data_IF_435149786736
#
_entry.id   IF_435149786736
#
_cell.length_a   1.000
_cell.length_b   1.000
_cell.length_c   1.000
_cell.angle_alpha   90.00
_cell.angle_beta   90.00
_cell.angle_gamma   90.00
#
_symmetry.space_group_name_H-M   'P 1'
#
loop_
_entity.id
_entity.type
_entity.pdbx_description
1 polymer ?
#
# COMPACT_ATOMS: atom_id res chain seq x y z
N UNK A 1 -1.55 -33.32 -3.54
CA UNK A 1 -0.61 -33.01 -3.55
C UNK A 1 0.47 -33.39 -2.50
N UNK A 2 1.61 -33.97 -2.96
CA UNK A 2 2.53 -34.28 -1.84
C UNK A 2 3.92 -33.45 -1.69
N UNK A 3 4.23 -33.11 -0.39
CA UNK A 3 5.64 -32.77 -0.97
C UNK A 3 7.08 -33.66 -1.65
N UNK A 4 7.55 -33.30 -2.80
CA UNK A 4 8.42 -33.82 -3.94
C UNK A 4 10.23 -34.29 -2.99
N UNK A 5 10.09 -33.01 -2.15
CA UNK A 5 11.72 -33.21 -1.63
C UNK A 5 11.27 -32.47 0.09
N UNK A 6 12.13 -32.29 0.83
CA UNK A 6 12.21 -31.68 2.23
C UNK A 6 11.13 -30.20 2.13
N UNK A 7 10.63 -29.78 2.43
CA UNK A 7 10.35 -28.28 2.75
C UNK A 7 10.68 -28.26 4.03
N UNK A 8 11.39 -26.58 4.26
CA UNK A 8 11.53 -26.21 5.39
C UNK A 8 10.24 -25.17 5.90
N UNK A 9 9.67 -25.56 7.66
CA UNK A 9 9.25 -24.53 8.07
C UNK A 9 9.46 -23.10 7.50
N UNK A 10 8.80 -21.72 7.34
CA UNK A 10 8.80 -20.72 7.04
C UNK A 10 9.50 -20.60 5.62
N UNK A 11 9.57 -21.26 4.54
CA UNK A 11 10.03 -21.84 3.40
C UNK A 11 8.49 -21.75 2.43
N UNK A 12 8.89 -20.34 1.32
CA UNK A 12 7.92 -20.51 0.41
C UNK A 12 8.14 -21.46 -0.23
N UNK A 13 7.07 -22.59 -0.56
CA UNK A 13 6.73 -23.82 -2.11
C UNK A 13 6.86 -23.48 -3.40
N UNK A 14 8.02 -24.21 -3.75
CA UNK A 14 8.37 -23.77 -5.71
C UNK A 14 7.63 -25.10 -5.81
N UNK A 15 7.35 -24.85 -7.28
CA UNK A 15 6.48 -25.85 -8.44
C UNK A 15 7.54 -27.26 -8.32
N UNK A 16 8.42 -26.95 -8.08
CA UNK A 16 9.64 -28.30 -8.04
C UNK A 16 9.72 -28.96 -6.43
N UNK A 17 8.86 -28.48 -5.78
CA UNK A 17 9.30 -29.21 -4.10
C UNK A 17 7.71 -29.74 -4.24
N UNK A 18 6.99 -29.96 -4.96
CA UNK A 18 5.76 -30.83 -5.45
C UNK A 18 5.40 -31.91 -5.92
N UNK A 19 4.88 -32.91 -6.14
CA UNK A 19 4.48 -33.72 -7.01
C UNK A 19 2.96 -34.39 -6.61
N UNK A 20 2.23 -34.72 -7.89
CA UNK A 20 0.73 -35.25 -7.65
C UNK A 20 1.23 -36.67 -7.49
N UNK A 21 0.48 -37.42 -6.55
CA UNK A 21 0.22 -38.54 -6.02
C UNK A 21 -1.37 -38.96 -5.83
N UNK A 22 -1.61 -39.99 -6.50
CA UNK A 22 -3.01 -40.48 -6.12
C UNK A 22 -2.94 -41.33 -4.72
N UNK A 23 -3.29 -40.96 -3.83
CA UNK A 23 -4.17 -41.18 -2.45
C UNK A 23 -5.18 -42.04 -2.43
N UNK A 24 -4.76 -43.40 -1.75
CA UNK A 24 -6.46 -43.90 -1.33
C UNK A 24 -7.07 -43.26 -0.43
N UNK A 25 -7.24 -42.15 0.12
CA UNK A 25 -7.83 -41.40 1.06
C UNK A 25 -7.25 -39.85 0.59
N UNK A 26 -8.26 -39.20 0.82
CA UNK A 26 -8.74 -37.49 0.80
C UNK A 26 -8.71 -36.66 2.07
N UNK A 27 -7.49 -36.31 2.32
CA UNK A 27 -7.46 -35.52 3.68
C UNK A 27 -8.17 -34.40 3.58
N UNK A 28 -9.04 -33.76 4.78
CA UNK A 28 -9.20 -32.60 4.64
C UNK A 28 -8.60 -31.72 4.52
N UNK A 29 -8.61 -30.65 3.41
CA UNK A 29 -7.92 -29.72 3.08
C UNK A 29 -6.62 -29.93 2.01
N UNK A 30 -6.79 -31.27 1.62
CA UNK A 30 -5.53 -31.46 0.91
C UNK A 30 -5.79 -30.76 -0.72
N UNK A 31 -4.77 -30.65 -0.94
CA UNK A 31 -4.91 -29.78 -2.63
C UNK A 31 -4.67 -30.98 -3.69
N UNK A 32 -5.57 -31.16 -4.64
CA UNK A 32 -5.66 -31.39 -5.78
C UNK A 32 -4.53 -30.70 -7.04
N UNK A 33 -4.19 -29.92 -7.10
CA UNK A 33 -3.51 -29.22 -7.79
C UNK A 33 -2.18 -28.80 -7.22
N UNK A 34 -1.26 -27.99 -7.98
CA UNK A 34 -0.46 -27.06 -7.75
C UNK A 34 -0.74 -25.29 -7.50
N UNK A 35 -2.16 -25.27 -7.68
CA UNK A 35 -2.79 -23.77 -7.78
C UNK A 35 -3.30 -23.47 -6.22
N UNK A 36 -2.87 -22.44 -5.60
CA UNK A 36 -2.92 -22.04 -4.32
C UNK A 36 -2.40 -22.81 -3.06
N UNK A 37 -1.35 -23.81 -4.13
CA UNK A 37 0.33 -24.07 -2.95
C UNK A 37 1.17 -23.22 -3.16
N UNK A 38 1.75 -22.57 -4.25
CA UNK A 38 3.05 -22.48 -5.15
C UNK A 38 2.83 -20.61 -4.62
N UNK A 39 4.14 -20.62 -4.08
CA UNK A 39 4.51 -19.12 -3.38
C UNK A 39 3.76 -19.48 -1.81
N UNK A 40 2.92 -20.28 -1.04
CA UNK A 40 2.63 -20.14 -0.46
C UNK A 40 4.16 -20.35 0.99
N UNK A 41 3.88 -20.22 1.87
CA UNK A 41 5.11 -20.08 2.83
C UNK A 41 4.67 -21.80 3.71
N UNK A 42 5.11 -22.21 4.12
CA UNK A 42 4.59 -23.63 5.12
C UNK A 42 4.90 -23.59 6.22
N UNK A 43 4.01 -23.42 7.81
CA UNK A 43 4.23 -23.32 8.95
C UNK A 43 5.05 -24.17 9.84
N UNK A 44 5.11 -25.17 8.73
CA UNK A 44 5.85 -26.64 9.54
C UNK A 44 6.64 -27.29 8.67
N UNK A 45 7.60 -27.99 8.97
CA UNK A 45 8.75 -28.59 8.01
C UNK A 45 7.79 -30.15 7.82
N UNK A 46 7.66 -29.73 5.91
CA UNK A 46 7.01 -31.31 5.55
C UNK A 46 7.95 -32.28 4.97
N UNK A 47 7.83 -33.82 5.18
CA UNK A 47 8.92 -34.81 4.67
C UNK A 47 8.32 -34.92 3.45
N UNK A 48 9.14 -35.28 2.79
CA UNK A 48 8.98 -36.22 1.57
C UNK A 48 7.82 -37.26 1.68
N UNK A 49 6.83 -36.98 0.63
CA UNK A 49 5.62 -37.93 0.37
C UNK A 49 4.31 -37.80 1.41
N UNK A 50 4.67 -36.20 2.44
CA UNK A 50 3.42 -35.81 3.14
C UNK A 50 2.43 -34.83 2.21
N UNK A 51 1.52 -35.19 2.56
CA UNK A 51 0.42 -34.04 1.66
C UNK A 51 0.76 -33.00 1.93
N UNK A 52 0.16 -32.22 1.08
CA UNK A 52 0.51 -30.62 1.94
C UNK A 52 -1.30 -30.31 1.61
N UNK A 53 -1.52 -29.85 3.19
CA UNK A 53 -2.52 -29.53 3.46
C UNK A 53 -2.73 -27.70 3.88
N UNK A 54 -3.95 -27.25 3.76
CA UNK A 54 -3.92 -25.87 3.81
C UNK A 54 -3.76 -25.22 5.20
N UNK A 55 -3.91 -26.55 6.09
CA UNK A 55 -3.38 -25.91 7.46
C UNK A 55 -2.13 -25.84 8.12
N UNK A 56 -1.21 -26.11 6.74
CA UNK A 56 -0.06 -26.48 6.74
C UNK A 56 1.09 -25.11 6.39
N UNK A 57 -0.20 -23.97 5.73
CA UNK A 57 0.50 -22.77 4.97
C UNK A 57 0.41 -21.53 5.61
N UNK A 58 1.04 -20.78 6.06
CA UNK A 58 1.14 -19.48 6.29
C UNK A 58 -0.38 -18.69 5.77
N UNK A 59 -1.31 -18.51 6.59
CA UNK A 59 -2.33 -17.80 6.16
C UNK A 59 -2.59 -16.68 7.17
N UNK A 60 -2.95 -15.40 6.58
CA UNK A 60 -3.36 -13.72 7.42
C UNK A 60 -2.89 -12.97 6.00
N UNK A 61 -3.04 -11.80 5.99
CA UNK A 61 -2.79 -10.33 5.16
C UNK A 61 -1.22 -10.18 5.36
N UNK A 62 -0.29 -10.55 6.15
CA UNK A 62 0.79 -10.46 6.28
C UNK A 62 1.35 -11.45 5.42
N UNK A 63 1.20 -12.17 4.95
CA UNK A 63 2.23 -13.35 4.02
C UNK A 63 2.01 -12.27 2.79
N UNK A 64 0.62 -12.13 2.84
CA UNK A 64 0.28 -11.01 1.23
C UNK A 64 0.74 -9.87 0.93
N UNK A 65 1.81 -9.24 2.13
CA UNK A 65 2.43 -7.95 1.86
C UNK A 65 3.54 -7.93 1.33
N UNK A 66 4.10 -7.28 0.16
CA UNK A 66 5.58 -7.37 -0.30
C UNK A 66 6.48 -6.42 0.48
N UNK A 67 7.82 -7.23 0.64
CA UNK A 67 8.78 -6.22 1.00
C UNK A 67 8.62 -4.49 0.44
N UNK A 68 8.59 -3.37 1.33
CA UNK A 68 8.27 -1.64 1.38
C UNK A 68 6.72 -1.50 1.79
N UNK A 69 5.75 -2.74 1.43
CA UNK A 69 4.13 -2.39 1.46
C UNK A 69 4.11 -2.43 2.97
N UNK A 70 2.77 -2.00 3.32
CA UNK A 70 1.87 -1.85 4.45
C UNK A 70 0.68 -2.16 3.88
N UNK A 71 -0.17 -3.15 4.71
CA UNK A 71 -1.84 -3.11 4.28
C UNK A 71 -2.45 -1.86 5.17
N UNK A 72 -3.12 -1.03 4.85
CA UNK A 72 -3.84 -0.20 5.17
C UNK A 72 -5.28 -0.33 5.13
N UNK A 73 -5.94 -0.06 5.97
CA UNK A 73 -6.96 -0.26 6.50
C UNK A 73 -7.58 1.25 5.90
N UNK A 74 -8.58 1.86 4.55
CA UNK A 74 -9.38 2.58 4.21
C UNK A 74 -10.91 3.03 4.37
N UNK A 75 -11.42 3.90 5.14
CA UNK A 75 -12.82 3.69 5.37
C UNK A 75 -13.33 4.51 3.97
N UNK A 76 -14.20 3.64 3.48
CA UNK A 76 -15.22 4.49 2.23
C UNK A 76 -16.48 4.68 1.74
N UNK A 77 -16.81 5.28 1.36
CA UNK A 77 -18.18 5.81 0.82
C UNK A 77 -18.37 4.37 -0.16
N UNK A 78 -19.65 3.80 0.24
CA UNK A 78 -20.39 2.90 -0.77
C UNK A 78 -20.34 3.57 -2.49
N UNK A 79 -20.65 4.80 -2.56
CA UNK A 79 -21.30 5.98 -3.87
C UNK A 79 -19.76 6.01 -4.62
N UNK A 80 -18.83 6.04 -3.44
CA UNK A 80 -17.14 6.23 -3.90
C UNK A 80 -16.39 5.48 -4.12
N UNK A 81 -16.67 3.95 -3.97
CA UNK A 81 -16.63 2.87 -4.73
C UNK A 81 -17.12 1.89 -4.96
N UNK A 82 -17.31 2.34 -6.46
CA UNK A 82 -17.73 1.19 -7.89
C UNK A 82 -18.86 0.32 -7.79
N UNK A 83 -19.66 0.83 -6.09
CA UNK A 83 -21.00 0.22 -6.36
C UNK A 83 -20.94 -1.46 -6.17
N UNK A 84 -19.49 -1.57 -5.08
CA UNK A 84 -19.26 -2.81 -4.42
C UNK A 84 -18.75 -4.23 -5.20
N UNK A 85 -18.51 -3.42 -6.55
CA UNK A 85 -17.79 -4.50 -7.81
C UNK A 85 -16.54 -4.80 -7.15
N UNK A 86 -15.98 -4.14 -6.37
CA UNK A 86 -14.12 -4.73 -6.10
C UNK A 86 -14.28 -5.56 -5.54
N UNK A 87 -13.25 -6.45 -5.67
CA UNK A 87 -12.97 -7.52 -5.35
C UNK A 87 -11.60 -7.82 -4.66
N UNK A 88 -11.26 -8.39 -3.28
CA UNK A 88 -9.99 -9.02 -3.05
C UNK A 88 -9.02 -9.62 -4.58
N UNK A 89 -8.13 -8.94 -4.96
CA UNK A 89 -7.12 -9.29 -5.91
C UNK A 89 -7.32 -8.26 -6.38
N UNK A 90 -8.13 -7.56 -6.56
CA UNK A 90 -8.48 -6.69 -7.64
C UNK A 90 -7.43 -5.44 -7.70
N UNK A 91 -7.06 -4.89 -8.83
CA UNK A 91 -5.94 -3.47 -8.58
C UNK A 91 -7.25 -2.07 -8.88
N UNK A 92 -7.03 -1.11 -7.88
CA UNK A 92 -7.62 0.32 -7.71
C UNK A 92 -6.51 1.46 -8.25
N UNK A 93 -7.11 2.57 -8.51
CA UNK A 93 -6.64 3.60 -8.35
C UNK A 93 -7.27 4.37 -7.01
N UNK A 94 -6.70 5.18 -6.52
CA UNK A 94 -7.32 6.00 -5.10
C UNK A 94 -6.78 7.42 -5.40
N UNK A 95 -8.74 8.00 -6.02
CA UNK A 95 -8.55 9.35 -5.90
C UNK A 95 -9.03 10.15 -4.42
N UNK A 96 -8.65 11.40 -4.58
CA UNK A 96 -9.61 11.79 -3.34
C UNK A 96 -9.51 13.47 -3.62
N UNK A 97 -10.52 14.19 -3.00
CA UNK A 97 -11.08 15.03 -3.22
C UNK A 97 -10.84 16.11 -1.85
N UNK A 98 -10.00 17.47 -1.98
CA UNK A 98 -10.00 18.55 -0.94
C UNK A 98 -10.70 19.14 -1.20
N UNK A 99 -11.39 20.28 -0.52
CA UNK A 99 -12.30 21.25 0.25
C UNK A 99 -11.72 22.47 0.14
N UNK A 100 -11.84 23.08 -0.40
CA UNK A 100 -11.31 24.84 0.23
C UNK A 100 -11.15 25.04 1.28
N UNK A 101 -11.17 25.37 2.28
CA UNK A 101 -10.82 26.05 4.03
C UNK A 101 -10.48 26.79 3.68
N UNK A 102 -10.96 27.69 5.59
CA UNK A 102 -10.07 29.27 5.82
C UNK A 102 -8.99 28.86 6.25
N UNK A 103 -8.23 27.50 6.47
CA UNK A 103 -6.97 26.96 6.90
C UNK A 103 -5.70 26.70 5.99
N UNK A 104 -5.27 25.45 5.80
CA UNK A 104 -4.36 25.10 4.79
C UNK A 104 -4.78 24.46 3.81
N UNK A 105 -6.06 24.61 3.45
CA UNK A 105 -6.37 24.08 2.07
C UNK A 105 -6.61 25.19 0.90
N UNK A 106 -5.87 26.19 -0.13
CA UNK A 106 -6.35 27.28 -0.40
C UNK A 106 -7.42 27.21 -1.47
N UNK A 107 -7.58 26.36 -2.16
CA UNK A 107 -8.84 25.75 -2.93
C UNK A 107 -9.08 24.40 -3.21
N UNK A 108 -10.12 24.23 -3.16
CA UNK A 108 -10.69 22.53 -3.31
C UNK A 108 -10.46 22.11 -4.53
N UNK A 109 -10.00 20.79 -4.88
CA UNK A 109 -9.28 19.80 -6.13
C UNK A 109 -9.85 18.72 -5.58
N UNK A 110 -10.05 17.94 -6.74
CA UNK A 110 -9.17 16.58 -6.77
C UNK A 110 -7.93 15.93 -7.93
N UNK A 111 -7.79 15.06 -7.65
CA UNK A 111 -6.75 14.18 -8.18
C UNK A 111 -6.13 12.75 -7.40
N UNK A 112 -5.48 12.30 -8.34
CA UNK A 112 -5.21 10.74 -7.95
C UNK A 112 -3.99 11.00 -6.28
N UNK A 113 -4.10 10.09 -5.53
CA UNK A 113 -3.36 10.17 -4.76
C UNK A 113 -2.44 8.62 -5.33
N UNK A 114 -2.98 7.30 -5.18
CA UNK A 114 -2.34 6.49 -5.24
C UNK A 114 -2.88 5.64 -6.59
N UNK A 115 -1.86 5.34 -6.99
CA UNK A 115 -1.73 4.44 -8.67
C UNK A 115 -1.86 2.80 -8.30
N UNK A 116 -2.76 2.02 -8.96
CA UNK A 116 -2.49 0.42 -9.52
C UNK A 116 -2.04 -0.08 -7.51
N UNK A 117 -2.63 0.14 -6.49
CA UNK A 117 -2.79 -0.47 -5.43
C UNK A 117 -3.62 -1.90 -5.41
N UNK A 118 -2.58 -2.67 -4.94
CA UNK A 118 -3.86 -4.30 -5.00
C UNK A 118 -4.43 -4.21 -3.68
N UNK A 119 -5.80 -4.97 -3.80
CA UNK A 119 -7.18 -4.87 -2.82
C UNK A 119 -6.77 -5.98 -1.79
N UNK A 120 -6.46 -6.16 -0.61
CA UNK A 120 -6.08 -7.76 0.03
C UNK A 120 -7.55 -8.02 0.64
N UNK A 121 -7.84 -6.73 0.69
CA UNK A 121 -9.94 -7.15 1.53
C UNK A 121 -10.33 -6.04 1.12
N UNK A 122 -11.96 -6.25 1.14
CA UNK A 122 -13.12 -5.63 1.24
C UNK A 122 -14.20 -5.64 1.21
N UNK A 123 -14.96 -5.32 2.13
CA UNK A 123 -16.18 -5.75 3.15
C UNK A 123 -15.54 -7.03 3.88
N UNK A 124 -16.70 -7.97 4.00
CA UNK A 124 -16.25 -9.49 4.16
C UNK A 124 -15.33 -10.56 3.59
N UNK A 125 -15.06 -10.03 2.65
CA UNK A 125 -13.89 -10.17 1.38
C UNK A 125 -12.42 -10.51 2.16
N UNK A 126 -11.92 -11.51 2.17
CA UNK A 126 -10.27 -11.20 2.24
C UNK A 126 -9.20 -12.11 1.40
N UNK A 127 -8.19 -12.00 0.65
CA UNK A 127 -7.34 -12.58 0.42
C UNK A 127 -6.50 -13.67 1.25
N UNK A 128 -6.59 -13.57 2.85
CA UNK A 128 -5.87 -14.24 3.68
C UNK A 128 -6.77 -15.68 4.44
N UNK A 129 -7.58 -15.78 3.66
CA UNK A 129 -8.13 -17.22 3.51
C UNK A 129 -7.39 -18.23 2.93
N UNK A 130 -6.60 -19.35 3.34
CA UNK A 130 -6.00 -20.46 2.61
C UNK A 130 -7.00 -20.83 1.49
N UNK A 131 -5.84 -20.75 0.17
CA UNK A 131 -7.05 -20.79 -1.29
C UNK A 131 -7.73 -22.16 -0.80
N UNK A 132 -9.09 -22.17 -0.64
CA UNK A 132 -9.93 -23.46 -0.43
C UNK A 132 -9.36 -24.55 -1.66
N UNK A 133 -8.70 -25.65 -1.21
CA UNK A 133 -7.95 -26.97 -2.11
C UNK A 133 -9.47 -26.83 -3.35
N UNK A 134 -10.17 -26.53 -3.77
CA UNK A 134 -11.16 -26.82 -5.09
C UNK A 134 -10.56 -25.71 -6.02
N UNK A 135 -10.77 -24.60 -5.67
CA UNK A 135 -10.65 -23.39 -6.40
C UNK A 135 -12.26 -22.22 -5.95
N UNK A 136 -12.62 -22.87 -5.61
CA UNK A 136 -14.19 -22.44 -5.02
C UNK A 136 -13.59 -22.03 -4.03
N UNK A 137 -13.77 -20.02 -3.96
CA UNK A 137 -13.65 -19.11 -2.73
C UNK A 137 -14.58 -19.70 -1.66
N UNK A 138 -13.64 -19.70 -0.41
CA UNK A 138 -14.55 -20.12 0.66
C UNK A 138 -15.94 -18.95 1.04
N UNK A 139 -16.78 -20.24 1.01
CA UNK A 139 -18.24 -19.43 0.99
C UNK A 139 -18.80 -18.34 2.79
N UNK A 140 -18.77 -17.65 2.29
CA UNK A 140 -18.97 -16.35 3.30
C UNK A 140 -19.57 -17.30 4.56
N UNK A 141 -18.65 -16.99 5.60
CA UNK A 141 -19.55 -17.41 6.54
C UNK A 141 -20.88 -16.46 6.62
N UNK A 142 -22.09 -16.99 6.95
CA UNK A 142 -23.37 -16.38 7.48
C UNK A 142 -23.10 -14.47 7.13
N UNK A 143 -23.71 -14.04 5.97
CA UNK A 143 -23.80 -12.62 5.56
C UNK A 143 -25.02 -11.84 7.13
N UNK A 144 -23.90 -11.22 7.48
CA UNK A 144 -24.59 -9.96 8.48
C UNK A 144 -25.68 -9.43 7.19
N UNK A 145 -26.52 -9.09 7.83
CA UNK A 145 -27.59 -8.06 6.72
C UNK A 145 -26.93 -7.06 6.51
N UNK A 146 -27.54 -6.49 4.92
CA UNK A 146 -26.95 -5.45 4.05
C UNK A 146 -27.49 -4.15 5.10
N UNK A 147 -26.62 -3.53 6.10
CA UNK A 147 -26.33 -2.21 6.37
C UNK A 147 -25.81 -1.82 5.66
N UNK A 148 -26.58 -0.17 5.20
CA UNK A 148 -25.49 0.91 4.55
C UNK A 148 -24.44 1.59 5.29
N UNK A 149 -23.39 0.48 5.86
CA UNK A 149 -22.27 0.68 6.26
C UNK A 149 -21.37 1.10 5.18
N UNK A 150 -20.72 1.93 5.33
CA UNK A 150 -19.04 2.20 5.41
C UNK A 150 -18.25 1.15 5.28
N UNK A 151 -18.06 0.64 3.97
CA UNK A 151 -17.04 -0.23 3.20
C UNK A 151 -15.43 0.12 3.90
N UNK A 152 -14.67 -1.07 4.30
CA UNK A 152 -13.47 -0.36 4.63
C UNK A 152 -13.17 -1.42 3.43
N UNK A 153 -11.72 -0.75 3.16
CA UNK A 153 -10.95 -1.59 1.82
C UNK A 153 -9.77 -1.59 2.79
N UNK A 154 -9.08 -2.64 2.94
CA UNK A 154 -7.15 -3.43 2.66
C UNK A 154 -6.43 -3.30 1.34
N UNK A 155 -6.08 -2.09 1.64
CA UNK A 155 -4.96 -2.61 0.30
C UNK A 155 -3.37 -2.41 0.58
N UNK A 156 -2.83 -2.55 -0.26
CA UNK A 156 -1.52 -3.00 -0.19
C UNK A 156 -0.38 -1.69 -1.08
N UNK A 157 -0.14 -0.64 0.25
CA UNK A 157 0.58 0.43 -0.17
C UNK A 157 1.97 1.00 0.52
N UNK A 158 2.61 1.22 -0.39
CA UNK A 158 3.99 1.27 -0.25
C UNK A 158 4.07 2.22 1.10
N UNK A 159 5.19 1.96 2.28
CA UNK A 159 5.46 2.81 2.77
C UNK A 159 5.44 4.45 3.26
N UNK A 160 6.30 4.64 2.05
CA UNK A 160 6.18 5.93 1.66
C UNK A 160 5.25 6.76 1.47
N UNK A 161 4.29 6.26 0.83
CA UNK A 161 3.31 6.73 0.49
C UNK A 161 1.89 6.57 1.72
N UNK A 162 2.08 6.22 3.18
CA UNK A 162 0.50 6.08 3.89
C UNK A 162 0.50 7.40 4.62
N UNK A 163 1.71 8.02 4.48
CA UNK A 163 1.83 9.22 5.33
C UNK A 163 0.51 10.28 4.92
N UNK A 164 0.40 10.39 3.12
CA UNK A 164 -0.29 11.07 2.20
C UNK A 164 -1.78 10.77 2.23
N UNK A 165 -1.74 9.24 2.43
CA UNK A 165 -3.05 8.88 2.60
C UNK A 165 -3.88 8.98 3.66
N UNK A 166 -3.08 8.79 4.79
CA UNK A 166 -3.71 9.07 6.01
C UNK A 166 -4.36 10.41 6.34
N UNK A 167 -3.27 11.58 5.36
CA UNK A 167 -3.54 12.72 5.40
C UNK A 167 -4.83 13.15 4.88
N UNK A 168 -5.28 12.71 3.38
CA UNK A 168 -6.14 12.47 2.67
C UNK A 168 -7.28 12.11 3.29
N UNK A 169 -7.15 10.86 4.05
CA UNK A 169 -8.29 10.32 5.03
C UNK A 169 -9.12 11.43 5.98
N UNK A 170 -8.09 12.17 6.73
CA UNK A 170 -8.40 13.47 7.63
C UNK A 170 -9.15 13.92 7.10
N UNK A 171 -8.54 14.39 5.80
CA UNK A 171 -8.98 15.96 5.40
C UNK A 171 -10.01 16.05 3.98
N UNK A 172 -10.34 15.03 3.75
CA UNK A 172 -10.87 14.64 2.68
C UNK A 172 -11.97 13.80 1.85
N UNK A 173 -12.19 13.56 0.76
CA UNK A 173 -13.05 12.40 0.56
C UNK A 173 -11.91 11.27 -0.41
N UNK A 174 -12.13 10.05 0.15
CA UNK A 174 -11.25 9.23 -1.15
C UNK A 174 -12.26 8.71 -1.75
N UNK A 175 -11.90 8.24 -3.01
CA UNK A 175 -12.81 7.69 -3.86
C UNK A 175 -12.36 6.46 -4.93
N UNK A 176 -12.06 4.92 -4.62
CA UNK A 176 -11.32 3.91 -5.20
C UNK A 176 -11.92 3.97 -6.76
N UNK A 177 -11.43 4.30 -7.64
CA UNK A 177 -11.72 3.77 -9.03
C UNK A 177 -11.16 2.31 -9.52
N UNK A 178 -11.72 1.02 -9.69
CA UNK A 178 -11.70 0.23 -10.61
C UNK A 178 -10.55 0.41 -11.61
N UNK A 179 -9.45 -0.35 -11.51
CA UNK A 179 -8.66 -0.45 -12.61
C UNK A 179 -8.37 -1.73 -13.59
N UNK A 180 -8.37 -1.64 -14.78
CA UNK A 180 -8.52 -2.98 -16.31
C UNK A 180 -6.97 -3.47 -15.55
N UNK A 181 -7.25 -4.91 -15.10
CA UNK A 181 -5.94 -5.65 -14.53
C UNK A 181 -4.38 -5.23 -15.63
N UNK A 182 -4.92 -5.72 -16.98
CA UNK A 182 -3.91 -5.42 -18.39
C UNK A 182 -3.17 -4.08 -18.38
N UNK A 183 -3.92 -3.12 -17.76
CA UNK A 183 -3.42 -1.51 -17.84
C UNK A 183 -2.18 -1.46 -16.61
N UNK A 184 -1.06 -1.33 -17.24
CA UNK A 184 0.44 -1.39 -16.27
C UNK A 184 1.02 0.12 -15.89
N UNK A 185 -0.05 1.05 -16.83
CA UNK A 185 0.50 2.50 -16.48
C UNK A 185 1.06 3.01 -15.68
N UNK A 186 2.10 3.81 -15.13
CA UNK A 186 2.26 4.07 -13.97
C UNK A 186 2.37 6.09 -13.78
N UNK A 187 2.11 6.96 -12.87
CA UNK A 187 2.49 8.34 -13.15
C UNK A 187 3.88 8.36 -13.38
N UNK A 188 4.60 9.12 -13.82
CA UNK A 188 6.10 9.19 -14.46
C UNK A 188 6.50 10.05 -13.12
N UNK A 189 6.76 9.71 -12.20
CA UNK A 189 7.01 10.19 -11.07
C UNK A 189 8.24 11.49 -11.06
N UNK A 190 9.14 11.22 -11.72
CA UNK A 190 10.60 12.67 -12.29
C UNK A 190 9.64 13.86 -12.62
N UNK A 191 8.34 13.39 -12.94
CA UNK A 191 7.60 14.73 -14.01
C UNK A 191 7.17 16.02 -12.81
N UNK A 192 6.96 15.24 -11.45
CA UNK A 192 6.93 16.08 -10.38
C UNK A 192 7.86 16.45 -9.14
N UNK A 193 7.66 17.28 -8.55
CA UNK A 193 8.74 17.65 -8.15
C UNK A 193 7.95 16.68 -6.56
N UNK A 194 9.09 16.20 -6.15
CA UNK A 194 8.54 14.97 -4.11
C UNK A 194 7.99 16.21 -3.34
N UNK A 195 6.92 15.95 -2.75
CA UNK A 195 6.90 16.37 -1.18
C UNK A 195 8.01 16.59 -0.56
N UNK A 196 8.29 17.52 0.47
CA UNK A 196 9.15 18.09 1.29
C UNK A 196 8.57 17.19 3.20
N UNK A 197 9.44 16.58 3.29
CA UNK A 197 9.37 15.67 4.40
C UNK A 197 9.23 16.71 5.77
N UNK A 198 8.39 16.31 6.66
CA UNK A 198 8.42 17.19 8.14
C UNK A 198 9.74 17.45 8.69
N UNK A 199 10.10 16.52 8.76
CA UNK A 199 11.54 16.07 9.50
C UNK A 199 12.82 16.21 8.16
N UNK A 200 13.33 16.49 8.47
CA UNK A 200 14.61 17.12 7.33
C UNK A 200 15.86 16.06 7.71
N UNK A 201 16.53 15.80 6.87
CA UNK A 201 17.78 14.99 7.36
C UNK A 201 18.70 15.76 7.85
N UNK A 202 19.47 15.04 8.93
CA UNK A 202 20.39 15.88 9.37
C UNK A 202 21.78 16.46 8.06
N UNK A 203 21.94 17.64 8.12
CA UNK A 203 23.26 17.88 7.34
C UNK A 203 24.07 17.76 8.29
N UNK A 204 24.89 16.63 7.86
CA UNK A 204 26.42 16.63 8.18
C UNK A 204 27.36 17.66 7.95
N UNK A 205 27.71 18.80 8.60
CA UNK A 205 28.15 19.54 8.75
C UNK A 205 29.70 18.90 9.09
N UNK A 206 30.40 19.04 7.91
CA UNK A 206 31.81 18.68 8.03
C UNK A 206 32.28 17.62 7.25
N UNK A 207 32.12 17.00 6.17
CA UNK A 207 32.18 17.33 4.24
C UNK A 207 32.58 18.23 3.51
N UNK A 208 33.64 18.94 2.86
CA UNK A 208 33.94 19.91 2.22
C UNK A 208 33.26 19.93 0.75
N UNK A 209 32.58 18.36 0.21
CA UNK A 209 31.70 17.67 -0.34
C UNK A 209 30.96 17.63 0.23
N UNK A 210 29.80 18.89 0.61
CA UNK A 210 28.66 17.62 1.11
C UNK A 210 27.68 17.34 -0.05
N UNK A 211 27.78 16.15 -0.01
CA UNK A 211 27.14 15.47 -1.09
C UNK A 211 25.74 15.34 -1.15
N UNK A 212 24.86 15.75 -1.55
CA UNK A 212 23.21 15.78 -2.11
C UNK A 212 22.99 15.02 -1.08
N UNK A 213 22.28 15.48 -0.13
CA UNK A 213 21.46 14.66 0.97
C UNK A 213 20.47 13.76 0.30
N UNK A 214 21.21 12.46 0.37
CA UNK A 214 20.08 11.46 -0.68
C UNK A 214 18.63 11.62 -0.17
N UNK A 215 18.04 11.19 -1.52
CA UNK A 215 16.54 11.19 -1.21
C UNK A 215 16.12 10.18 -0.36
N UNK A 216 14.87 10.48 0.42
CA UNK A 216 14.87 9.83 1.54
C UNK A 216 13.84 9.02 0.81
N UNK A 217 14.09 7.75 0.56
CA UNK A 217 13.23 6.15 0.50
C UNK A 217 12.41 5.78 1.36
N UNK A 218 11.43 5.09 1.13
CA UNK A 218 10.83 3.88 1.86
C UNK A 218 10.57 4.37 3.26
N UNK A 219 11.01 3.83 4.46
CA UNK A 219 10.79 3.58 5.72
C UNK A 219 11.39 4.73 6.64
N UNK A 220 12.11 5.18 5.72
CA UNK A 220 13.06 7.12 6.04
C UNK A 220 12.33 8.29 5.70
N UNK A 221 11.51 7.83 4.20
CA UNK A 221 10.65 8.82 4.11
C UNK A 221 9.35 8.90 4.61
N UNK A 222 9.05 7.63 4.85
CA UNK A 222 8.09 7.65 5.96
C UNK A 222 7.67 8.44 7.44
N UNK A 223 9.01 8.00 8.18
CA UNK A 223 9.68 8.38 9.02
C UNK A 223 9.65 10.24 8.64
N UNK A 224 9.63 10.96 7.95
CA UNK A 224 10.46 12.13 7.38
C UNK A 224 8.71 12.46 7.54
N UNK A 225 7.53 12.42 7.68
CA UNK A 225 6.69 12.39 7.92
C UNK A 225 6.04 13.45 6.56
N UNK A 226 4.80 13.62 6.47
CA UNK A 226 4.01 15.20 4.97
C UNK A 226 3.25 15.93 6.24
N UNK A 227 3.41 17.48 5.49
CA UNK A 227 2.56 18.39 6.26
C UNK A 227 1.14 18.31 4.97
N UNK A 228 -0.06 18.65 5.60
CA UNK A 228 -0.88 18.84 4.98
C UNK A 228 -0.98 19.79 3.98
N UNK A 229 -0.31 20.88 4.18
CA UNK A 229 0.06 21.81 3.23
C UNK A 229 0.96 21.77 2.21
N UNK A 230 1.62 20.38 2.08
CA UNK A 230 2.58 19.57 1.05
C UNK A 230 1.57 19.15 0.17
N UNK A 231 0.62 18.24 0.84
CA UNK A 231 -0.21 17.65 0.14
C UNK A 231 -1.35 18.35 -0.75
N UNK A 232 -1.53 19.41 0.04
CA UNK A 232 -2.82 20.34 -0.35
C UNK A 232 -2.22 21.09 -2.06
N UNK A 233 -0.74 21.64 -1.73
CA UNK A 233 -0.53 22.92 -2.40
C UNK A 233 0.59 22.04 -3.35
N UNK A 234 1.02 20.96 -2.97
CA UNK A 234 2.13 20.20 -4.04
C UNK A 234 3.57 21.09 -3.66
N UNK A 235 4.55 20.31 -4.25
CA UNK A 235 5.93 20.80 -3.79
C UNK A 235 6.20 22.70 -4.33
N UNK A 236 5.08 22.94 -5.05
CA UNK A 236 5.16 24.53 -5.99
C UNK A 236 5.36 25.72 -4.16
N UNK A 237 4.69 25.27 -3.01
CA UNK A 237 4.75 25.79 -2.11
C UNK A 237 5.63 26.62 -1.61
N UNK A 238 7.01 25.95 -2.01
CA UNK A 238 8.40 26.02 -1.90
C UNK A 238 8.92 27.21 -2.70
N UNK A 239 8.76 27.32 -3.68
CA UNK A 239 9.10 28.25 -4.94
C UNK A 239 8.98 29.79 -3.89
N UNK A 240 7.78 30.09 -3.11
CA UNK A 240 7.71 31.33 -2.65
C UNK A 240 7.95 31.62 -1.51
N UNK A 241 8.78 31.24 -0.74
CA UNK A 241 9.52 30.64 0.88
C UNK A 241 10.39 30.93 0.87
N UNK A 242 11.35 30.83 -0.58
CA UNK A 242 12.48 31.09 -0.04
C UNK A 242 12.83 32.61 -1.43
N UNK A 243 12.14 33.16 -1.43
CA UNK A 243 11.82 34.51 -2.71
C UNK A 243 11.89 35.66 -1.90
N UNK A 244 11.42 35.65 -0.30
CA UNK A 244 11.41 36.98 0.27
C UNK A 244 12.36 37.21 1.77
N UNK A 245 13.47 37.17 1.41
CA UNK A 245 14.57 37.88 2.30
C UNK A 245 15.09 38.76 1.30
N UNK A 246 14.05 39.73 1.26
CA UNK A 246 14.45 41.17 1.06
C UNK A 246 15.66 41.37 1.95
N UNK A 247 17.14 41.84 1.73
CA UNK A 247 17.80 42.09 2.71
C UNK A 247 17.24 43.57 2.86
N UNK A 248 16.78 43.81 3.83
CA UNK A 248 16.84 46.18 4.32
C UNK A 248 18.12 46.04 4.13
N UNK A 249 18.39 47.05 3.22
CA UNK A 249 19.49 47.68 3.00
C UNK A 249 19.98 48.74 4.21
N UNK A 250 20.77 48.76 5.04
CA UNK A 250 20.50 50.04 6.65
C UNK A 250 21.01 51.22 5.54
N UNK A 251 20.62 52.20 5.86
CA UNK A 251 20.25 54.02 5.62
C UNK A 251 21.71 54.21 5.48
N UNK A 252 21.95 54.99 4.16
CA UNK A 252 23.36 55.32 4.58
C UNK A 252 23.37 56.32 5.84
N UNK A 253 24.76 56.29 6.01
CA UNK A 253 25.26 57.23 7.57
C UNK A 253 25.69 58.79 6.68
N UNK A 254 24.80 59.78 7.17
CA UNK A 254 24.99 61.44 6.90
C UNK A 254 26.37 61.53 7.51
N UNK A 255 27.03 62.20 6.16
CA UNK A 255 28.19 62.95 6.81
C UNK A 255 27.33 64.29 7.15
N UNK A 256 28.05 64.36 8.70
CA UNK A 256 28.01 66.24 9.10
C UNK A 256 29.45 66.70 8.57
N UNK A 257 28.58 67.64 7.83
CA UNK A 257 29.18 69.04 7.69
C UNK A 257 28.63 70.53 8.17
#
# INVERSE_FOLDING_TARGET
MVAARPIAAGQPIQPEDLRTVQLGINPVGAFKDTQGIVGQTSTLPLGVDTPVLAQHLAAGLATLIEPGERAVALKMDEVSSVGNRVRPGDYVDVFFALKRDNGEIDRSQARMLLSRKRVLAYGPGSLDGPAPPNGKAAAPAAAPKPTEQARTAVLAIRVEEVNAVLLAEANGRLSLTLRNPTDAAVPTADLYAAWPTVLQPAIHRGAKDATPVAELQGTDRALGGLAMENLAQGAQAQRGAVGVRRFQAAPPAGRAG
#
